data_IF_613099586055
#
_entry.id   IF_613099586055
#
_cell.length_a   1.000
_cell.length_b   1.000
_cell.length_c   1.000
_cell.angle_alpha   90.00
_cell.angle_beta   90.00
_cell.angle_gamma   90.00
#
_symmetry.space_group_name_H-M   'P 1'
#
loop_
_entity.id
_entity.type
_entity.pdbx_description
1 polymer ?
#
# COMPACT_ATOMS: atom_id res chain seq x y z
N UNK A 1 -8.42 -5.59 -8.88
CA UNK A 1 -8.64 -4.27 -9.50
C UNK A 1 -7.75 -3.63 -10.71
N UNK A 2 -6.12 -3.32 -10.35
CA UNK A 2 -5.61 -3.16 -11.41
C UNK A 2 -5.44 -4.34 -12.14
N UNK A 3 -5.26 -5.07 -11.99
CA UNK A 3 -5.74 -6.66 -12.52
C UNK A 3 -6.40 -6.70 -13.90
N UNK A 4 -7.83 -6.34 -13.18
CA UNK A 4 -8.53 -5.67 -14.31
C UNK A 4 -9.23 -4.99 -14.94
N UNK A 5 -8.17 -4.10 -14.62
CA UNK A 5 -8.23 -2.52 -15.68
C UNK A 5 -6.83 -3.19 -17.04
N UNK A 6 -5.83 -4.14 -16.25
CA UNK A 6 -4.96 -4.70 -17.49
C UNK A 6 -5.93 -5.53 -18.58
N UNK A 7 -7.06 -6.51 -18.21
CA UNK A 7 -7.45 -7.69 -18.51
C UNK A 7 -8.31 -7.14 -19.53
N UNK A 8 -9.39 -5.96 -19.16
CA UNK A 8 -10.18 -5.03 -20.03
C UNK A 8 -9.11 -3.98 -21.20
N UNK A 9 -7.95 -4.06 -20.91
CA UNK A 9 -7.05 -3.10 -21.74
C UNK A 9 -6.21 -3.92 -23.44
N UNK A 10 -6.36 -5.11 -22.78
CA UNK A 10 -5.79 -6.34 -23.51
C UNK A 10 -7.06 -6.75 -24.44
N UNK A 11 -8.42 -6.67 -23.82
CA UNK A 11 -9.22 -7.26 -24.65
C UNK A 11 -10.03 -6.07 -25.03
N UNK A 12 -9.95 -5.20 -24.73
CA UNK A 12 -10.39 -3.72 -25.94
C UNK A 12 -9.35 -4.02 -27.19
N UNK A 13 -7.77 -4.22 -26.57
CA UNK A 13 -6.98 -4.28 -27.70
C UNK A 13 -7.29 -4.72 -29.09
N UNK A 14 -7.58 -7.01 -28.27
CA UNK A 14 -7.57 -7.68 -29.00
C UNK A 14 -8.89 -7.78 -29.82
N UNK A 15 -9.83 -7.47 -29.27
CA UNK A 15 -11.09 -7.65 -29.92
C UNK A 15 -12.00 -6.10 -30.06
N UNK A 16 -11.25 -5.15 -30.44
CA UNK A 16 -11.53 -3.73 -30.76
C UNK A 16 -12.85 -3.43 -29.84
N UNK A 17 -13.16 -3.83 -28.97
CA UNK A 17 -14.58 -4.01 -27.74
C UNK A 17 -14.54 -2.51 -26.88
N UNK A 18 -15.44 -1.70 -26.99
CA UNK A 18 -15.19 -0.27 -26.28
C UNK A 18 -16.36 -1.15 -24.95
N UNK A 19 -15.70 -0.45 -23.74
CA UNK A 19 -16.00 -0.54 -22.02
C UNK A 19 -16.64 0.38 -22.22
N UNK A 20 -17.17 1.55 -22.47
CA UNK A 20 -17.83 2.80 -22.33
C UNK A 20 -19.29 2.32 -21.42
N UNK A 21 -19.21 2.63 -20.30
CA UNK A 21 -20.09 2.24 -19.29
C UNK A 21 -20.02 2.80 -18.04
N UNK A 22 -21.27 3.19 -17.05
CA UNK A 22 -21.49 3.76 -15.94
C UNK A 22 -20.54 2.65 -15.02
N UNK A 23 -20.25 1.81 -14.93
CA UNK A 23 -19.67 0.56 -14.41
C UNK A 23 -17.96 1.34 -14.40
N UNK A 24 -17.64 1.19 -15.42
CA UNK A 24 -16.56 1.65 -15.97
C UNK A 24 -15.63 2.85 -15.16
N UNK A 25 -16.68 4.14 -15.51
CA UNK A 25 -16.45 5.16 -14.56
C UNK A 25 -16.36 4.98 -13.33
N UNK A 26 -17.52 4.09 -12.82
CA UNK A 26 -17.42 4.38 -10.93
C UNK A 26 -16.07 3.40 -10.72
N UNK A 27 -15.75 2.41 -11.57
CA UNK A 27 -14.57 1.86 -11.02
C UNK A 27 -13.43 2.83 -11.17
N UNK A 28 -13.21 3.84 -12.05
CA UNK A 28 -12.63 4.92 -12.42
C UNK A 28 -12.01 5.21 -10.98
N UNK A 29 -13.72 6.02 -10.20
CA UNK A 29 -13.32 6.11 -9.08
C UNK A 29 -12.71 5.88 -8.10
N UNK A 30 -13.43 4.46 -8.06
CA UNK A 30 -12.92 3.56 -6.70
C UNK A 30 -11.32 2.79 -6.58
N UNK A 31 -11.16 3.15 -7.53
CA UNK A 31 -9.30 3.37 -8.37
C UNK A 31 -8.58 4.12 -7.30
N UNK A 32 -9.04 6.05 -7.48
CA UNK A 32 -7.98 6.17 -6.98
C UNK A 32 -8.65 6.75 -5.86
N UNK A 33 -9.54 6.46 -5.45
CA UNK A 33 -10.03 6.66 -3.61
C UNK A 33 -9.76 5.52 -2.80
N UNK A 34 -8.98 3.98 -3.64
CA UNK A 34 -8.01 2.81 -3.37
C UNK A 34 -6.30 2.90 -2.75
N UNK A 35 -6.05 3.90 -3.63
CA UNK A 35 -4.37 4.21 -3.72
C UNK A 35 -4.67 5.47 -3.18
N UNK A 36 -5.70 6.42 -2.90
CA UNK A 36 -5.84 7.62 -1.87
C UNK A 36 -4.84 6.68 -0.53
N UNK A 37 -6.03 5.60 -0.19
CA UNK A 37 -6.64 5.11 0.91
C UNK A 37 -4.82 4.31 1.27
N UNK A 38 -4.45 3.86 0.10
CA UNK A 38 -2.78 3.12 0.35
C UNK A 38 -2.09 3.96 0.35
N UNK A 39 -2.00 5.39 0.20
CA UNK A 39 -0.56 6.43 0.89
C UNK A 39 -1.13 7.04 1.67
N UNK A 40 -2.60 7.09 2.62
CA UNK A 40 -2.91 7.50 3.67
C UNK A 40 -2.46 6.45 4.98
N UNK A 41 -2.29 5.42 4.55
CA UNK A 41 -1.75 4.10 5.21
C UNK A 41 -0.72 3.94 6.25
N UNK A 42 0.00 5.07 5.02
CA UNK A 42 1.65 5.45 5.91
C UNK A 42 1.54 6.45 6.61
N UNK A 43 0.55 7.53 6.49
CA UNK A 43 0.49 8.65 7.17
C UNK A 43 0.01 8.11 8.46
N UNK A 44 -1.07 7.09 8.62
CA UNK A 44 -1.78 6.34 10.16
C UNK A 44 -0.72 5.97 10.71
N UNK A 45 0.20 5.33 9.88
CA UNK A 45 1.25 4.37 10.58
C UNK A 45 2.26 5.13 11.55
N UNK A 46 2.67 6.63 10.41
CA UNK A 46 3.56 7.51 10.80
C UNK A 46 3.25 8.29 12.74
N UNK A 47 2.17 8.77 12.03
CA UNK A 47 0.83 9.41 12.90
C UNK A 47 1.05 8.54 14.72
N UNK A 48 0.45 7.25 14.08
CA UNK A 48 0.81 6.49 15.39
C UNK A 48 2.36 6.17 16.14
N UNK A 49 3.36 6.05 15.41
CA UNK A 49 4.51 5.95 15.56
C UNK A 49 5.07 8.04 16.71
N UNK A 50 4.45 9.11 15.56
CA UNK A 50 4.67 10.37 16.82
C UNK A 50 3.97 10.08 17.89
N UNK A 51 2.51 9.79 17.97
CA UNK A 51 1.67 9.32 19.45
C UNK A 51 2.34 9.12 20.53
N UNK A 52 2.89 7.64 19.95
CA UNK A 52 3.45 6.76 20.90
C UNK A 52 4.84 7.21 21.07
N UNK A 53 5.58 8.28 20.45
CA UNK A 53 7.04 8.05 20.79
C UNK A 53 7.16 9.93 21.53
N UNK A 54 5.97 10.78 20.55
CA UNK A 54 6.05 11.59 21.56
C UNK A 54 4.96 12.37 22.77
N UNK A 55 4.20 11.37 22.74
CA UNK A 55 2.76 11.82 23.76
C UNK A 55 2.57 10.36 24.49
N UNK A 56 3.92 9.91 24.71
CA UNK A 56 3.58 8.45 25.87
C UNK A 56 3.55 8.84 26.77
N UNK A 57 2.94 9.73 27.89
CA UNK A 57 3.00 10.24 28.67
C UNK A 57 1.20 10.11 28.85
N UNK A 58 0.79 10.41 28.00
CA UNK A 58 -1.13 10.45 27.69
C UNK A 58 -2.20 9.44 27.36
N UNK A 59 -2.60 8.84 28.24
CA UNK A 59 -2.99 7.58 28.25
C UNK A 59 -4.44 8.20 27.31
N UNK A 60 -5.03 9.23 26.99
CA UNK A 60 -5.98 9.51 25.86
C UNK A 60 -5.67 9.02 24.79
N UNK A 61 -4.36 9.44 23.91
CA UNK A 61 -4.03 9.06 22.57
C UNK A 61 -3.85 8.15 22.34
N UNK A 62 -3.75 7.00 23.62
CA UNK A 62 -3.16 5.71 22.70
C UNK A 62 -4.33 4.72 22.99
N UNK A 63 -5.69 5.02 23.34
CA UNK A 63 -6.57 4.08 23.09
C UNK A 63 -6.72 3.88 21.80
N UNK A 64 -6.82 2.31 21.69
CA UNK A 64 -7.27 1.87 20.83
C UNK A 64 -8.48 1.89 20.01
N UNK A 65 -9.50 2.34 20.53
CA UNK A 65 -10.78 2.78 19.72
C UNK A 65 -10.09 4.20 19.41
N UNK A 66 -9.49 4.74 18.86
CA UNK A 66 -8.68 6.25 18.01
C UNK A 66 -7.76 5.73 17.28
N UNK A 67 -7.26 4.58 17.39
CA UNK A 67 -6.39 4.48 16.06
C UNK A 67 -7.63 3.62 14.57
N UNK A 68 -8.61 2.56 15.51
CA UNK A 68 -9.71 2.25 14.58
C UNK A 68 -10.04 3.27 14.15
N UNK A 69 -10.86 4.39 14.75
CA UNK A 69 -11.96 4.88 14.24
C UNK A 69 -10.95 6.15 13.35
N UNK A 70 -9.63 6.39 13.56
CA UNK A 70 -9.55 7.19 13.00
C UNK A 70 -8.96 7.03 11.16
N UNK A 71 -8.60 6.14 10.70
CA UNK A 71 -8.63 5.46 9.39
C UNK A 71 -10.11 5.51 8.80
N UNK A 72 -10.99 5.60 9.47
CA UNK A 72 -12.14 5.31 8.84
C UNK A 72 -12.98 6.89 8.58
N UNK A 73 -12.42 7.75 9.52
CA UNK A 73 -13.16 9.01 9.02
C UNK A 73 -11.99 9.38 8.08
N UNK A 74 -10.57 9.20 8.05
CA UNK A 74 -9.84 9.43 7.09
C UNK A 74 -10.48 8.89 5.46
N UNK A 75 -10.86 7.60 5.63
CA UNK A 75 -11.46 7.14 4.50
C UNK A 75 -12.38 8.35 3.79
N UNK A 76 -13.51 8.60 4.94
CA UNK A 76 -14.75 9.36 4.27
C UNK A 76 -14.18 10.90 3.85
N UNK A 77 -13.65 11.31 5.18
CA UNK A 77 -12.96 12.68 4.35
C UNK A 77 -12.04 12.47 2.74
N UNK A 78 -11.23 11.70 3.18
CA UNK A 78 -11.02 11.50 1.89
C UNK A 78 -11.71 11.47 0.38
N UNK A 79 -12.93 10.50 0.52
CA UNK A 79 -13.90 9.98 -0.83
C UNK A 79 -14.64 11.03 -0.55
N UNK A 80 -15.12 12.39 0.28
CA UNK A 80 -15.70 13.43 0.48
C UNK A 80 -14.75 14.17 -0.54
N UNK A 81 -13.67 14.46 -0.31
CA UNK A 81 -12.78 15.65 -0.97
C UNK A 81 -12.65 15.37 -2.37
N UNK A 82 -12.78 13.92 -3.02
CA UNK A 82 -12.19 13.20 -3.51
C UNK A 82 -13.19 13.63 -5.30
N UNK A 83 -14.52 12.99 -4.63
CA UNK A 83 -15.73 13.10 -5.18
C UNK A 83 -16.07 14.49 -5.61
N UNK A 84 -16.27 15.38 -4.55
CA UNK A 84 -16.78 16.67 -4.71
C UNK A 84 -15.66 17.31 -5.77
N UNK A 85 -14.61 17.01 -6.07
CA UNK A 85 -13.47 17.83 -6.93
C UNK A 85 -13.73 17.00 -8.35
N UNK A 86 -14.19 15.78 -8.53
CA UNK A 86 -13.61 14.61 -9.26
C UNK A 86 -14.69 14.72 -10.23
N UNK A 87 -16.08 14.83 -9.50
CA UNK A 87 -17.81 14.74 -10.50
C UNK A 87 -17.85 15.92 -10.86
N UNK A 88 -17.84 17.01 -10.06
CA UNK A 88 -18.15 18.77 -11.16
C UNK A 88 -17.36 18.87 -12.47
N UNK A 89 -15.93 17.80 -12.57
CA UNK A 89 -15.43 17.91 -13.29
C UNK A 89 -14.68 17.41 -14.39
N UNK A 90 -16.32 16.47 -14.51
CA UNK A 90 -16.21 14.96 -15.01
C UNK A 90 -14.93 14.64 -15.23
N UNK A 91 -13.84 14.68 -14.18
CA UNK A 91 -12.29 13.84 -13.88
C UNK A 91 -11.98 12.99 -14.13
N UNK A 92 -12.73 11.89 -14.29
CA UNK A 92 -13.08 10.38 -14.62
C UNK A 92 -13.73 10.63 -16.44
N UNK A 93 -13.12 10.07 -17.18
CA UNK A 93 -13.89 9.68 -18.34
C UNK A 93 -13.51 8.22 -19.31
N UNK A 94 -13.89 7.35 -20.83
CA UNK A 94 -13.49 6.71 -21.02
C UNK A 94 -12.39 6.85 -21.98
N UNK A 95 -11.11 6.27 -21.81
CA UNK A 95 -10.21 6.30 -22.69
C UNK A 95 -10.08 5.47 -24.14
N UNK A 96 -10.73 5.96 -25.29
CA UNK A 96 -10.69 5.08 -25.94
C UNK A 96 -9.58 4.45 -26.88
N UNK A 97 -8.68 5.01 -26.69
CA UNK A 97 -7.00 4.57 -27.57
C UNK A 97 -6.50 3.43 -26.39
N UNK A 98 -7.59 3.14 -24.78
CA UNK A 98 -6.97 2.72 -23.94
C UNK A 98 -7.70 1.49 -23.42
N UNK A 99 -8.96 1.73 -23.83
CA UNK A 99 -9.76 0.72 -23.36
C UNK A 99 -10.59 0.33 -21.86
N UNK A 100 -10.11 1.94 -20.80
CA UNK A 100 -10.28 1.44 -19.41
C UNK A 100 -11.18 3.21 -19.63
N UNK A 101 -11.00 3.58 -17.91
CA UNK A 101 -11.73 4.46 -17.17
C UNK A 101 -10.91 5.11 -16.22
N UNK A 102 -10.22 6.26 -16.63
CA UNK A 102 -9.25 7.27 -15.96
C UNK A 102 -9.31 8.69 -15.65
N UNK A 103 -8.71 9.84 -15.63
CA UNK A 103 -8.67 10.76 -15.42
C UNK A 103 -7.86 11.28 -16.74
N UNK A 104 -8.19 11.55 -17.69
CA UNK A 104 -8.20 12.19 -19.03
C UNK A 104 -6.97 12.89 -18.74
N UNK A 105 -5.81 13.20 -19.95
CA UNK A 105 -4.57 14.20 -19.18
C UNK A 105 -4.92 15.56 -19.88
N UNK A 106 -5.86 15.82 -20.36
CA UNK A 106 -6.69 16.81 -20.74
C UNK A 106 -7.32 17.83 -20.11
N UNK A 107 -7.66 17.08 -18.42
CA UNK A 107 -8.14 17.68 -17.76
C UNK A 107 -6.91 18.26 -16.79
N UNK A 108 -6.32 19.15 -16.78
CA UNK A 108 -5.55 19.24 -15.92
C UNK A 108 -6.02 20.10 -14.53
N UNK A 109 -6.86 20.61 -14.18
CA UNK A 109 -7.21 20.53 -12.56
C UNK A 109 -7.88 19.24 -12.03
N UNK A 110 -8.64 18.39 -12.76
CA UNK A 110 -8.79 16.72 -12.30
C UNK A 110 -7.42 16.23 -12.07
N UNK A 111 -6.48 15.87 -12.77
CA UNK A 111 -4.90 15.55 -12.89
C UNK A 111 -4.17 16.22 -11.03
N UNK A 112 -4.06 17.39 -11.22
CA UNK A 112 -3.24 18.17 -10.17
C UNK A 112 -4.03 18.41 -8.78
N UNK A 113 -5.56 18.44 -8.73
CA UNK A 113 -6.02 18.12 -7.61
C UNK A 113 -5.91 15.93 -7.08
N UNK A 114 -6.19 15.45 -8.23
CA UNK A 114 -5.42 13.93 -7.84
C UNK A 114 -4.48 14.02 -7.50
N UNK A 115 -3.36 14.47 -8.09
CA UNK A 115 -1.90 14.69 -7.66
C UNK A 115 -1.85 15.22 -6.06
N UNK A 116 -2.05 16.23 -6.15
CA UNK A 116 -2.33 16.99 -4.27
C UNK A 116 -2.53 15.99 -3.66
N UNK A 117 -4.31 15.34 -3.23
CA UNK A 117 -4.40 15.07 -2.56
C UNK A 117 -4.14 13.23 -2.46
N UNK A 118 -3.56 12.97 -3.77
CA UNK A 118 -3.44 11.18 -3.22
C UNK A 118 -2.11 11.12 -3.29
N UNK A 119 -0.91 12.04 -3.59
CA UNK A 119 0.54 11.50 -3.52
C UNK A 119 1.15 13.24 -2.60
N UNK A 120 1.19 14.13 -3.15
CA UNK A 120 1.86 15.14 -2.75
C UNK A 120 1.16 16.14 -1.00
N UNK A 121 -0.10 15.46 -0.80
CA UNK A 121 -0.50 15.61 0.40
C UNK A 121 0.18 14.44 1.73
N UNK A 122 -0.60 13.43 1.13
CA UNK A 122 0.44 12.72 1.97
C UNK A 122 2.05 12.38 2.37
N UNK A 123 2.38 12.92 0.84
CA UNK A 123 4.14 12.61 1.60
C UNK A 123 4.53 14.07 2.15
N UNK A 124 3.44 15.21 2.33
CA UNK A 124 3.99 16.68 2.69
C UNK A 124 3.53 16.13 4.62
N UNK A 125 2.48 15.61 5.28
CA UNK A 125 2.29 15.03 6.44
C UNK A 125 3.29 13.93 6.39
N UNK A 126 3.68 13.02 5.94
CA UNK A 126 4.83 11.88 6.28
C UNK A 126 5.66 12.87 6.72
N UNK A 127 6.59 13.73 5.94
CA UNK A 127 7.17 14.70 6.11
C UNK A 127 7.52 15.40 7.20
N UNK A 128 6.66 15.79 7.70
CA UNK A 128 6.20 16.47 8.37
C UNK A 128 6.27 16.00 10.26
N UNK A 129 5.08 14.79 9.63
CA UNK A 129 5.26 13.71 11.21
C UNK A 129 7.00 13.36 11.25
N UNK A 130 7.82 13.30 10.10
CA UNK A 130 9.08 12.58 10.32
C UNK A 130 9.86 13.78 10.81
N UNK A 131 9.81 14.95 10.57
CA UNK A 131 10.90 16.00 10.83
C UNK A 131 10.30 16.91 12.34
N UNK A 132 9.01 15.72 13.22
CA UNK A 132 8.62 16.57 14.57
C UNK A 132 9.15 14.99 15.44
N UNK A 133 9.00 13.73 14.74
CA UNK A 133 10.07 12.95 15.12
C UNK A 133 11.14 12.93 15.26
N UNK A 134 12.47 13.30 14.63
CA UNK A 134 13.37 13.52 14.70
C UNK A 134 13.71 14.36 16.09
N UNK A 135 13.06 15.89 16.01
CA UNK A 135 12.97 17.00 16.56
C UNK A 135 13.01 16.48 17.82
N UNK A 136 12.29 15.63 18.04
CA UNK A 136 11.57 15.27 19.92
C UNK A 136 12.68 14.40 20.42
N UNK A 137 13.15 13.11 19.52
CA UNK A 137 14.57 12.45 19.74
C UNK A 137 15.99 12.83 19.85
N UNK A 138 16.22 14.10 19.42
CA UNK A 138 17.37 14.77 19.39
C UNK A 138 16.90 16.13 20.86
N UNK A 139 15.95 16.07 21.09
CA UNK A 139 15.85 16.65 22.27
C UNK A 139 15.85 16.17 23.34
N UNK A 140 15.85 14.91 23.53
CA UNK A 140 15.02 13.79 24.54
C UNK A 140 16.86 13.20 24.97
N UNK A 141 17.50 13.29 23.46
CA UNK A 141 18.87 12.31 23.58
C UNK A 141 19.97 12.36 25.04
N UNK A 142 19.61 14.11 25.25
CA UNK A 142 20.85 14.06 26.56
C UNK A 142 20.35 14.26 27.30
N UNK A 143 18.97 13.57 28.05
CA UNK A 143 18.59 13.11 29.43
C UNK A 143 18.09 12.36 29.59
N UNK A 144 18.31 10.86 29.02
CA UNK A 144 17.90 9.82 28.78
C UNK A 144 18.38 8.40 29.96
N UNK A 145 17.83 8.11 30.63
CA UNK A 145 18.28 6.39 30.85
C UNK A 145 18.81 5.49 29.73
N UNK A 146 19.49 4.60 30.10
CA UNK A 146 20.33 3.42 29.04
C UNK A 146 19.12 2.96 28.69
N UNK A 147 18.29 2.27 29.48
CA UNK A 147 17.10 1.24 29.45
C UNK A 147 15.63 2.41 28.22
N UNK A 148 15.71 3.68 27.80
CA UNK A 148 15.14 4.37 27.08
C UNK A 148 15.87 4.23 26.11
N UNK A 149 17.04 4.39 25.87
CA UNK A 149 18.27 4.92 24.71
C UNK A 149 18.14 3.19 24.01
N UNK A 150 17.50 2.23 24.43
CA UNK A 150 17.41 0.68 24.26
C UNK A 150 15.99 0.57 23.05
N UNK A 151 15.02 0.97 23.75
CA UNK A 151 13.98 1.79 23.34
C UNK A 151 13.41 2.11 22.05
N UNK A 152 14.36 3.42 22.09
CA UNK A 152 14.91 4.27 20.94
C UNK A 152 15.23 4.05 19.65
N UNK A 153 16.50 3.38 20.08
CA UNK A 153 17.07 2.06 19.02
C UNK A 153 16.35 1.64 18.26
N UNK A 154 15.66 0.93 18.70
CA UNK A 154 14.50 -0.53 18.28
C UNK A 154 13.34 1.13 17.26
N UNK A 155 13.31 1.76 17.99
CA UNK A 155 12.12 2.27 17.12
C UNK A 155 12.63 3.40 15.78
N UNK A 156 14.21 3.55 16.15
CA UNK A 156 14.70 4.43 15.54
C UNK A 156 14.91 3.25 13.96
N UNK A 157 15.08 2.17 14.15
CA UNK A 157 15.34 1.30 13.04
C UNK A 157 14.28 0.52 12.39
N UNK A 158 12.99 0.94 13.15
CA UNK A 158 11.93 0.98 12.38
C UNK A 158 11.59 2.10 11.63
N UNK A 159 11.72 3.20 12.15
CA UNK A 159 11.64 4.55 11.52
C UNK A 159 13.14 4.42 10.09
N UNK A 160 14.05 4.37 10.16
CA UNK A 160 14.71 3.92 8.98
C UNK A 160 13.67 3.13 8.33
N UNK A 161 13.31 2.51 8.19
CA UNK A 161 12.51 1.08 7.30
C UNK A 161 11.51 2.02 7.07
N UNK A 162 10.24 2.18 7.37
CA UNK A 162 9.27 3.11 7.00
C UNK A 162 10.13 4.09 6.08
N UNK A 163 10.91 4.91 6.28
CA UNK A 163 11.66 5.68 5.50
C UNK A 163 12.19 5.09 4.39
N UNK A 164 12.49 4.24 4.26
CA UNK A 164 13.14 3.44 3.05
C UNK A 164 11.94 3.00 1.86
N UNK A 165 11.31 2.75 2.81
CA UNK A 165 9.88 2.35 2.42
C UNK A 165 9.42 3.35 1.39
N UNK A 166 9.02 4.57 2.07
CA UNK A 166 8.73 5.79 1.43
C UNK A 166 9.36 6.58 0.92
N UNK A 167 10.54 6.27 0.66
CA UNK A 167 11.82 6.60 -0.40
C UNK A 167 11.28 5.64 -1.88
N UNK A 168 11.08 4.75 -1.75
CA UNK A 168 10.96 3.83 -2.15
C UNK A 168 9.66 3.99 -3.21
N UNK A 169 8.59 4.17 -2.48
CA UNK A 169 7.34 4.53 -3.20
C UNK A 169 7.42 6.03 -3.66
N UNK A 170 8.15 6.69 -3.26
CA UNK A 170 8.66 8.20 -3.91
C UNK A 170 9.23 7.93 -5.46
N UNK A 171 10.62 7.31 -5.56
CA UNK A 171 10.90 6.78 -6.89
C UNK A 171 10.63 6.16 -7.28
N UNK A 172 9.05 5.55 -7.29
CA UNK A 172 8.51 4.51 -8.04
C UNK A 172 7.64 5.67 -8.86
N UNK A 173 6.93 6.24 -8.20
CA UNK A 173 5.74 7.69 -8.28
C UNK A 173 6.74 8.73 -9.11
N UNK A 174 8.11 8.59 -9.44
CA UNK A 174 8.40 9.38 -10.13
C UNK A 174 8.16 9.38 -11.75
N UNK A 175 8.47 8.07 -12.34
CA UNK A 175 7.89 7.83 -13.69
C UNK A 175 6.71 8.25 -13.89
N UNK A 176 5.56 8.43 -13.11
CA UNK A 176 4.27 8.97 -13.60
C UNK A 176 4.32 10.46 -13.49
N UNK A 177 4.65 10.92 -12.40
CA UNK A 177 5.36 12.73 -12.50
C UNK A 177 5.83 12.98 -13.93
N UNK A 178 7.06 12.33 -14.37
CA UNK A 178 8.09 12.52 -15.16
C UNK A 178 6.69 12.81 -16.89
N UNK A 179 5.97 11.73 -16.73
CA UNK A 179 5.17 11.21 -17.50
C UNK A 179 4.17 12.23 -17.80
N UNK A 180 3.76 12.78 -16.70
CA UNK A 180 2.70 14.01 -16.37
C UNK A 180 3.07 15.22 -16.91
N UNK A 181 4.36 15.45 -16.92
CA UNK A 181 5.27 16.71 -16.71
C UNK A 181 5.88 16.77 -18.65
N UNK A 182 5.76 15.58 -19.04
CA UNK A 182 5.94 15.39 -20.39
C UNK A 182 4.72 15.77 -21.18
N UNK A 183 3.86 15.29 -20.86
CA UNK A 183 1.86 15.20 -21.38
C UNK A 183 1.93 17.00 -21.50
N UNK A 184 2.08 17.87 -20.16
CA UNK A 184 1.99 19.57 -20.08
C UNK A 184 3.11 19.99 -20.98
N UNK A 185 4.62 19.28 -21.58
CA UNK A 185 5.41 20.18 -22.28
C UNK A 185 4.60 20.03 -23.98
N UNK A 186 4.40 18.82 -23.97
CA UNK A 186 4.36 17.96 -25.57
C UNK A 186 3.01 18.47 -26.04
N UNK A 187 2.13 18.36 -24.90
CA UNK A 187 0.39 18.85 -25.18
C UNK A 187 0.01 17.07 -25.98
N UNK A 188 0.73 15.84 -26.10
CA UNK A 188 0.44 14.97 -26.64
C UNK A 188 0.72 13.48 -25.98
N UNK A 189 -0.98 13.04 -26.14
CA UNK A 189 -1.04 12.24 -25.07
C UNK A 189 -0.52 10.47 -25.91
N UNK A 190 0.88 10.04 -25.30
CA UNK A 190 1.65 8.53 -25.81
C UNK A 190 0.82 7.34 -25.17
N UNK A 191 0.19 6.25 -26.20
CA UNK A 191 -0.77 5.84 -25.60
C UNK A 191 -0.11 4.48 -24.92
N UNK A 192 1.18 4.66 -24.64
CA UNK A 192 2.08 3.83 -23.74
C UNK A 192 1.88 3.87 -22.36
N UNK A 193 1.97 5.85 -22.56
CA UNK A 193 1.86 6.42 -21.06
C UNK A 193 1.06 5.32 -19.78
N UNK A 194 -0.20 5.54 -20.06
CA UNK A 194 -1.08 4.28 -19.10
C UNK A 194 -0.25 3.35 -18.64
N UNK A 195 -0.11 2.34 -20.07
CA UNK A 195 0.48 0.61 -19.74
C UNK A 195 2.06 1.18 -18.90
N UNK A 196 2.44 1.91 -19.05
CA UNK A 196 3.90 2.35 -18.37
C UNK A 196 3.81 2.38 -16.96
N UNK A 197 2.41 3.53 -16.74
CA UNK A 197 2.06 3.83 -15.27
C UNK A 197 1.68 2.50 -14.85
N UNK A 198 0.52 1.63 -15.02
CA UNK A 198 0.21 1.10 -14.06
C UNK A 198 0.89 -0.50 -13.91
N UNK A 199 1.72 -0.55 -15.08
CA UNK A 199 3.07 -1.52 -14.64
C UNK A 199 3.76 -0.76 -13.60
N UNK A 200 4.21 -0.13 -13.62
CA UNK A 200 5.30 0.60 -12.55
C UNK A 200 4.39 0.75 -11.02
N UNK A 201 2.90 1.02 -10.90
CA UNK A 201 1.98 1.08 -9.65
C UNK A 201 1.84 -0.18 -9.61
N UNK A 202 1.85 -1.75 -10.42
CA UNK A 202 1.51 -2.93 -10.04
C UNK A 202 2.88 -3.29 -9.47
N UNK A 203 4.36 -2.77 -9.94
CA UNK A 203 5.43 -3.38 -9.44
C UNK A 203 5.65 -2.62 -7.99
N UNK A 204 5.07 -1.39 -7.80
CA UNK A 204 5.43 -1.06 -6.76
C UNK A 204 4.82 -1.38 -5.41
N UNK A 205 3.68 -2.09 -6.02
CA UNK A 205 2.71 -2.32 -5.31
C UNK A 205 3.04 -4.05 -4.15
N UNK A 206 4.22 -4.69 -5.57
CA UNK A 206 4.09 -5.85 -5.13
C UNK A 206 6.08 -5.55 -4.15
N UNK A 207 6.70 -4.97 -5.20
CA UNK A 207 7.32 -4.68 -4.15
C UNK A 207 7.40 -3.61 -2.26
N UNK A 208 6.20 -3.24 -2.29
CA UNK A 208 5.77 -2.81 -1.27
C UNK A 208 5.24 -4.32 0.00
N UNK A 209 4.44 -4.40 -0.68
CA UNK A 209 4.21 -6.16 -0.20
C UNK A 209 5.06 -6.69 0.41
N UNK A 210 6.14 -7.11 -0.31
CA UNK A 210 7.62 -7.59 -0.11
C UNK A 210 8.30 -6.61 1.57
N UNK A 211 8.50 -5.76 0.68
CA UNK A 211 8.83 -4.28 1.77
C UNK A 211 8.38 -5.14 3.06
N UNK A 212 7.08 -4.56 3.35
CA UNK A 212 6.21 -4.98 4.35
C UNK A 212 6.34 -6.46 5.21
N UNK A 213 6.62 -7.18 4.49
CA UNK A 213 7.04 -8.74 5.27
C UNK A 213 8.41 -9.00 5.61
N UNK A 214 9.38 -8.66 4.64
CA UNK A 214 10.71 -8.01 5.61
C UNK A 214 11.23 -6.82 6.82
N UNK A 215 10.01 -6.12 6.98
CA UNK A 215 10.36 -4.98 7.72
C UNK A 215 9.16 -5.46 9.09
N UNK A 216 8.16 -6.33 9.23
CA UNK A 216 7.90 -6.74 10.35
C UNK A 216 8.18 -7.90 10.74
N UNK A 217 9.22 -7.97 12.14
CA UNK A 217 10.31 -9.07 12.34
C UNK A 217 9.42 -9.90 12.58
N UNK A 218 8.06 -10.09 13.22
CA UNK A 218 7.20 -11.17 13.48
C UNK A 218 6.36 -12.02 12.37
N UNK A 219 6.13 -11.12 11.11
CA UNK A 219 5.43 -11.83 9.97
C UNK A 219 6.84 -12.68 9.25
N UNK A 220 7.53 -12.02 9.39
CA UNK A 220 9.06 -12.90 9.05
C UNK A 220 9.39 -14.23 9.85
N UNK A 221 9.21 -14.25 11.08
CA UNK A 221 9.62 -15.13 12.05
C UNK A 221 8.02 -16.36 11.89
N UNK A 222 7.15 -15.49 11.33
CA UNK A 222 6.26 -16.51 11.31
C UNK A 222 5.94 -17.55 9.66
N UNK A 223 7.00 -16.59 8.22
CA UNK A 223 7.05 -17.26 7.43
C UNK A 223 8.41 -18.21 7.40
N UNK A 224 9.27 -18.07 8.14
CA UNK A 224 10.57 -18.69 8.33
C UNK A 224 9.93 -20.37 9.06
N UNK A 225 9.13 -20.01 9.95
CA UNK A 225 8.40 -21.08 10.43
C UNK A 225 7.69 -22.06 9.85
N UNK A 226 6.96 -21.51 8.71
CA UNK A 226 6.16 -22.25 7.97
C UNK A 226 7.28 -22.80 7.47
N UNK A 227 8.46 -21.87 6.21
CA UNK A 227 9.09 -23.16 5.74
C UNK A 227 9.82 -24.11 6.07
N UNK A 228 10.05 -23.97 7.56
CA UNK A 228 10.96 -24.83 8.40
C UNK A 228 9.81 -26.56 8.65
N UNK A 229 8.76 -25.95 8.77
CA UNK A 229 7.54 -27.15 8.58
C UNK A 229 7.32 -27.89 7.09
N UNK A 230 7.62 -27.24 6.33
CA UNK A 230 7.19 -28.27 4.62
C UNK A 230 8.50 -28.48 4.83
N UNK A 231 9.27 -28.48 5.10
CA UNK A 231 10.85 -29.03 4.51
C UNK A 231 10.91 -30.53 5.30
N UNK A 232 9.95 -30.81 6.27
CA UNK A 232 10.09 -31.90 7.69
C UNK A 232 9.04 -32.88 6.68
N UNK A 233 7.93 -32.79 6.19
CA UNK A 233 7.79 -33.93 5.42
C UNK A 233 7.99 -35.33 4.66
N UNK A 234 8.93 -36.19 5.02
CA UNK A 234 8.87 -37.35 4.58
C UNK A 234 8.23 -38.12 4.32
N UNK A 235 7.42 -37.93 3.11
CA UNK A 235 6.67 -39.08 2.50
C UNK A 235 7.02 -40.42 2.47
N UNK A 236 6.96 -40.79 3.92
CA UNK A 236 7.26 -42.29 3.81
C UNK A 236 6.18 -43.03 5.02
N UNK A 237 4.64 -42.93 4.89
CA UNK A 237 4.26 -43.96 4.87
C UNK A 237 3.38 -44.78 3.74
N UNK A 238 4.08 -45.84 3.28
CA UNK A 238 3.50 -47.01 2.69
C UNK A 238 4.35 -47.72 2.50
N UNK A 239 3.62 -48.77 3.31
CA UNK A 239 3.52 -50.41 3.75
C UNK A 239 4.39 -50.55 4.65
N UNK A 240 4.03 -50.59 5.80
CA UNK A 240 3.83 -51.84 7.20
C UNK A 240 2.83 -52.15 7.54
N UNK A 241 1.88 -52.54 6.91
CA UNK A 241 0.50 -53.39 7.64
C UNK A 241 0.81 -54.44 6.25
N UNK A 242 0.44 -55.70 6.81
CA UNK A 242 -0.19 -56.63 7.89
C UNK A 242 0.63 -58.23 7.87
N UNK A 243 0.37 -58.66 9.06
CA UNK A 243 0.15 -59.89 9.55
C UNK A 243 0.83 -60.40 10.91
N UNK A 244 -0.19 -60.10 12.09
CA UNK A 244 0.44 -61.09 12.79
C UNK A 244 -0.52 -61.76 13.00
N UNK A 245 -0.60 -63.54 13.27
CA UNK A 245 -1.96 -64.19 13.15
C UNK A 245 -1.66 -64.67 14.97
N UNK A 246 -2.52 -64.73 15.34
CA UNK A 246 -2.91 -64.77 17.23
C UNK A 246 -2.98 -65.80 17.28
N UNK A 247 -2.28 -67.33 17.74
CA UNK A 247 -2.35 -68.39 17.74
C UNK A 247 -3.78 -68.40 19.07
N UNK A 248 -4.79 -69.02 19.38
CA UNK A 248 -5.40 -69.40 20.37
C UNK A 248 -4.80 -71.30 20.91
N UNK A 249 -4.41 -70.80 21.70
CA UNK A 249 -4.05 -72.33 22.64
C UNK A 249 -4.51 -72.01 24.42
N UNK A 250 -5.34 -72.96 24.46
CA UNK A 250 -5.84 -73.06 25.63
C UNK A 250 -5.31 -74.35 26.45
N UNK A 251 -6.03 -74.01 28.17
CA UNK A 251 -5.91 -75.00 29.12
C UNK A 251 -6.09 -73.94 30.41
N UNK A 252 -6.48 -74.25 31.11
CA UNK A 252 -7.80 -75.37 32.06
C UNK A 252 -9.20 -74.48 32.22
#
# INVERSE_FOLDING_TARGET
MLSSMHIRSMLGDLYNKSFDSSWCIFFGYVAIVLLGMFYMTFVNQAFYRLIRIAYSQNRRFQSVKLYIILPFIEIIILTCILLCILIPLNGITYLPNDHFCNTTFTNIPSILSTAVVVYIGPFCCLLFIYIRITRFIHQQGNKQTLVIKQRQSRDLLIIRRILIIVNLLFILALPGMILIFMFIITSEEHPLLARITFFTVSVSQAGLSVALLFSIPQLKNIVLNLQKISTVAPVNRAVQGTVQMKTITGTQ
#
